data_IF_059098295067
#
_entry.id   IF_059098295067
#
_cell.length_a   1.000
_cell.length_b   1.000
_cell.length_c   1.000
_cell.angle_alpha   90.00
_cell.angle_beta   90.00
_cell.angle_gamma   90.00
#
_symmetry.space_group_name_H-M   'P 1'
#
loop_
_entity.id
_entity.type
_entity.pdbx_description
1 polymer ?
#
# COMPACT_ATOMS: atom_id res chain seq x y z
N UNK A 1 18.07 69.96 -7.05
CA UNK A 1 19.30 69.28 -7.28
C UNK A 1 18.72 68.04 -7.53
N UNK A 2 18.96 67.21 -8.68
CA UNK A 2 18.17 66.09 -9.21
C UNK A 2 19.71 65.20 -8.20
N UNK A 3 18.95 64.26 -7.80
CA UNK A 3 19.95 62.80 -8.41
C UNK A 3 19.79 61.40 -8.94
N UNK A 4 21.06 61.57 -10.20
CA UNK A 4 20.47 60.58 -11.04
C UNK A 4 19.79 59.61 -10.99
N UNK A 5 18.75 58.62 -11.21
CA UNK A 5 18.41 57.54 -11.66
C UNK A 5 19.47 57.11 -12.91
N UNK A 6 20.77 56.34 -11.99
CA UNK A 6 21.36 55.51 -12.77
C UNK A 6 21.18 54.33 -13.65
N UNK A 7 21.37 54.30 -14.95
CA UNK A 7 21.08 53.22 -15.38
C UNK A 7 22.10 51.72 -15.76
N UNK A 8 22.51 51.67 -14.24
CA UNK A 8 22.55 50.21 -14.37
C UNK A 8 22.13 48.99 -14.09
N UNK A 9 22.88 47.87 -14.92
CA UNK A 9 21.86 46.58 -15.05
C UNK A 9 21.33 46.46 -13.24
N UNK A 10 19.71 45.59 -13.68
CA UNK A 10 18.92 45.64 -12.60
C UNK A 10 19.52 44.51 -10.80
N UNK A 11 19.82 45.35 -9.84
CA UNK A 11 20.33 44.25 -8.60
C UNK A 11 20.37 42.39 -8.92
N UNK A 12 19.26 42.47 -9.22
CA UNK A 12 18.67 41.18 -9.06
C UNK A 12 20.15 40.16 -10.47
N UNK A 13 20.14 40.86 -11.42
CA UNK A 13 20.56 40.27 -12.83
C UNK A 13 22.25 40.50 -12.24
N UNK A 14 23.05 41.30 -11.69
CA UNK A 14 24.14 41.26 -11.19
C UNK A 14 24.40 40.74 -10.04
N UNK A 15 23.47 39.84 -9.21
CA UNK A 15 23.63 39.19 -7.80
C UNK A 15 23.30 37.25 -8.93
N UNK A 16 22.72 37.30 -9.55
CA UNK A 16 22.52 35.95 -10.26
C UNK A 16 24.22 35.52 -11.03
N UNK A 17 24.40 36.68 -11.72
CA UNK A 17 25.73 36.88 -12.47
C UNK A 17 26.29 36.34 -11.13
N UNK A 18 26.59 36.80 -10.13
CA UNK A 18 27.70 36.82 -9.10
C UNK A 18 28.06 35.21 -8.90
N UNK A 19 26.52 35.00 -8.25
CA UNK A 19 26.33 33.63 -7.90
C UNK A 19 26.66 32.82 -8.76
N UNK A 20 26.48 32.92 -10.10
CA UNK A 20 26.85 31.63 -10.75
C UNK A 20 28.08 31.45 -11.81
N UNK A 21 28.67 32.68 -11.41
CA UNK A 21 30.26 33.64 -11.58
C UNK A 21 31.41 32.48 -10.63
N UNK A 22 30.99 31.66 -9.89
CA UNK A 22 31.93 31.60 -8.78
C UNK A 22 31.66 29.88 -8.79
N UNK A 23 32.56 29.94 -9.07
CA UNK A 23 33.83 28.48 -9.15
C UNK A 23 33.27 27.64 -8.33
N UNK A 24 33.14 27.96 -6.84
CA UNK A 24 32.98 27.26 -5.54
C UNK A 24 31.18 26.61 -5.63
N UNK A 25 30.67 27.55 -6.56
CA UNK A 25 29.09 26.92 -6.21
C UNK A 25 28.94 26.54 -7.23
N UNK A 26 30.10 25.51 -8.30
CA UNK A 26 29.70 24.43 -9.81
C UNK A 26 28.78 23.23 -9.43
N UNK A 27 28.94 22.27 -8.16
CA UNK A 27 28.58 21.41 -7.82
C UNK A 27 26.87 21.56 -7.94
N UNK A 28 26.31 22.90 -7.52
CA UNK A 28 24.69 23.43 -7.58
C UNK A 28 24.25 23.79 -8.67
N UNK A 29 25.27 25.31 -8.58
CA UNK A 29 24.88 26.13 -10.15
C UNK A 29 25.95 25.97 -11.00
N UNK A 30 26.55 26.29 -12.49
CA UNK A 30 27.05 26.49 -13.00
C UNK A 30 26.93 27.53 -14.42
N UNK A 31 28.03 27.58 -15.09
CA UNK A 31 27.83 28.09 -16.65
C UNK A 31 27.79 26.71 -17.36
N UNK A 32 26.78 27.02 -18.44
CA UNK A 32 27.44 25.68 -19.71
C UNK A 32 28.99 25.95 -19.89
N UNK A 33 29.13 24.80 -20.77
CA UNK A 33 30.15 25.06 -21.45
C UNK A 33 30.47 26.17 -22.77
N UNK A 34 29.13 26.47 -23.01
CA UNK A 34 29.85 27.56 -23.87
C UNK A 34 29.39 29.08 -23.04
N UNK A 35 29.41 28.96 -22.13
CA UNK A 35 29.02 30.11 -21.35
C UNK A 35 27.73 30.93 -21.35
N UNK A 36 26.71 30.57 -22.34
CA UNK A 36 25.66 30.99 -22.47
C UNK A 36 24.04 30.75 -21.65
N UNK A 37 24.50 29.49 -21.00
CA UNK A 37 23.03 29.17 -19.88
C UNK A 37 23.84 29.09 -18.62
N UNK A 38 22.90 29.31 -17.69
CA UNK A 38 22.94 28.54 -16.36
C UNK A 38 22.44 27.24 -16.22
N UNK A 39 23.00 26.56 -15.55
CA UNK A 39 22.49 24.91 -15.51
C UNK A 39 22.66 24.98 -14.03
N UNK A 40 21.43 24.62 -13.14
CA UNK A 40 21.24 24.30 -11.93
C UNK A 40 21.16 22.60 -11.78
N UNK A 41 22.26 22.56 -11.35
CA UNK A 41 22.47 20.88 -10.57
C UNK A 41 21.99 20.03 -9.82
N UNK A 42 21.51 20.90 -8.60
CA UNK A 42 20.76 20.38 -7.92
C UNK A 42 19.60 21.72 -7.00
N UNK A 43 18.45 21.45 -7.71
CA UNK A 43 17.43 22.79 -7.22
C UNK A 43 17.26 22.60 -5.66
N UNK A 44 16.89 21.79 -4.85
CA UNK A 44 16.93 21.41 -3.06
C UNK A 44 18.03 22.49 -2.78
N UNK A 45 19.33 22.10 -2.83
CA UNK A 45 20.44 22.75 -2.18
C UNK A 45 20.32 24.61 -2.94
N UNK A 46 20.19 24.48 -4.34
CA UNK A 46 20.78 26.01 -4.61
C UNK A 46 19.63 26.25 -4.15
N UNK A 47 18.34 26.33 -4.20
CA UNK A 47 17.08 26.97 -3.02
C UNK A 47 17.48 27.08 -1.37
N UNK A 48 18.31 26.25 -0.82
CA UNK A 48 18.45 26.05 0.34
C UNK A 48 19.78 27.00 0.91
N UNK A 49 21.23 26.61 -0.21
CA UNK A 49 22.06 27.70 0.50
C UNK A 49 22.63 28.46 -0.25
N UNK A 50 22.17 28.43 -1.57
CA UNK A 50 22.47 30.26 -2.67
C UNK A 50 21.55 31.27 -2.51
N UNK A 51 20.48 30.86 -2.66
CA UNK A 51 19.51 31.63 -2.44
C UNK A 51 19.22 32.60 -1.68
N UNK A 52 19.55 31.88 0.11
CA UNK A 52 19.64 33.04 0.77
C UNK A 52 20.73 33.89 1.33
N UNK A 53 22.13 33.45 0.40
CA UNK A 53 22.86 34.22 0.55
C UNK A 53 23.19 35.38 -0.36
N UNK A 54 22.31 34.96 -1.49
CA UNK A 54 22.28 36.04 -2.53
C UNK A 54 20.73 37.30 -2.48
N UNK A 55 19.80 36.58 -2.12
CA UNK A 55 18.74 37.09 -1.97
C UNK A 55 17.87 36.90 -0.68
N UNK A 56 16.85 37.83 -0.36
CA UNK A 56 16.21 38.02 0.38
C UNK A 56 14.72 36.63 0.84
N UNK A 57 15.17 35.56 0.29
CA UNK A 57 14.26 34.44 -0.05
C UNK A 57 15.31 33.46 -0.60
N UNK A 58 14.63 31.82 -0.10
CA UNK A 58 15.04 30.87 -0.47
C UNK A 58 14.06 29.89 -1.67
N UNK A 59 12.89 30.52 -2.08
CA UNK A 59 11.84 29.99 -2.65
C UNK A 59 12.41 30.18 -4.19
N UNK A 60 12.73 28.97 -4.84
CA UNK A 60 12.83 28.79 -6.29
C UNK A 60 12.29 29.40 -7.37
N UNK A 61 10.93 29.27 -7.11
CA UNK A 61 9.88 29.63 -7.80
C UNK A 61 9.97 31.43 -8.38
N UNK A 62 10.25 31.84 -6.92
CA UNK A 62 10.09 33.41 -7.15
C UNK A 62 11.63 33.99 -7.68
N UNK A 63 12.49 33.05 -7.76
CA UNK A 63 13.77 32.98 -8.39
C UNK A 63 13.40 33.38 -9.75
N UNK A 64 12.57 32.38 -10.03
CA UNK A 64 12.74 31.74 -11.48
C UNK A 64 11.73 32.70 -12.40
N UNK A 65 10.68 33.23 -11.31
CA UNK A 65 9.76 34.26 -11.92
C UNK A 65 10.76 35.77 -12.56
N UNK A 66 11.67 36.04 -11.11
CA UNK A 66 12.11 37.25 -11.45
C UNK A 66 12.82 37.22 -12.96
N UNK A 67 13.86 35.82 -13.10
CA UNK A 67 14.52 35.74 -14.32
C UNK A 67 13.89 35.97 -15.68
N UNK A 68 12.66 35.40 -15.12
CA UNK A 68 11.47 35.07 -16.76
C UNK A 68 10.94 36.53 -16.80
N UNK A 69 10.72 37.48 -15.94
CA UNK A 69 10.76 38.72 -16.12
C UNK A 69 11.41 40.01 -16.67
N UNK A 70 12.66 39.77 -16.29
CA UNK A 70 14.19 40.09 -16.85
C UNK A 70 14.21 39.58 -17.99
N UNK A 71 14.03 38.09 -18.34
CA UNK A 71 14.16 37.89 -19.81
C UNK A 71 12.91 38.22 -20.43
N UNK A 72 12.02 38.50 -20.73
CA UNK A 72 10.63 38.89 -21.30
C UNK A 72 11.14 40.52 -21.40
N UNK A 73 11.31 41.73 -20.39
CA UNK A 73 11.62 42.90 -20.43
C UNK A 73 13.19 42.83 -21.69
N UNK A 74 13.76 41.95 -21.47
CA UNK A 74 15.46 42.17 -22.39
C UNK A 74 15.19 41.54 -23.93
N UNK A 75 14.08 40.98 -24.12
CA UNK A 75 13.89 40.59 -25.60
C UNK A 75 12.78 42.07 -26.11
N UNK A 76 12.02 42.30 -25.22
CA UNK A 76 11.21 43.25 -25.62
C UNK A 76 11.85 44.71 -26.17
N UNK A 77 13.27 44.93 -25.48
CA UNK A 77 14.57 46.13 -25.57
C UNK A 77 15.31 45.69 -26.96
N UNK A 78 15.59 44.88 -28.00
CA UNK A 78 15.82 44.58 -28.81
C UNK A 78 15.23 45.21 -30.19
N UNK A 79 16.01 46.97 -30.04
CA UNK A 79 16.68 47.37 -31.14
C UNK A 79 16.79 48.96 -30.60
N UNK A 80 17.59 49.95 -30.92
CA UNK A 80 19.01 49.97 -30.95
C UNK A 80 19.66 50.73 -29.89
N UNK A 81 20.60 50.37 -28.90
CA UNK A 81 21.69 50.88 -28.16
C UNK A 81 22.31 49.58 -27.25
N UNK A 82 23.28 49.41 -28.48
CA UNK A 82 23.86 47.69 -27.90
C UNK A 82 25.42 48.29 -27.66
N UNK A 83 25.49 47.85 -26.11
CA UNK A 83 26.40 48.03 -25.17
C UNK A 83 27.50 46.47 -24.93
N UNK A 84 28.56 46.55 -25.02
CA UNK A 84 29.49 44.99 -24.86
C UNK A 84 29.00 44.52 -23.46
N UNK A 85 28.83 45.51 -22.32
CA UNK A 85 28.19 44.33 -21.58
C UNK A 85 27.11 43.60 -21.39
N UNK A 86 26.08 44.03 -22.51
CA UNK A 86 24.73 43.01 -22.92
C UNK A 86 24.73 41.82 -23.65
N UNK A 87 25.49 41.55 -23.98
CA UNK A 87 25.69 40.97 -25.03
C UNK A 87 25.95 39.16 -24.01
N UNK A 88 26.11 39.53 -23.35
CA UNK A 88 26.86 38.11 -22.26
C UNK A 88 25.20 37.97 -21.27
N UNK A 89 24.49 38.86 -21.08
CA UNK A 89 23.22 38.60 -20.36
C UNK A 89 22.12 37.94 -20.95
N UNK A 90 22.14 38.50 -22.33
CA UNK A 90 21.27 38.10 -23.91
C UNK A 90 21.07 36.77 -23.90
N UNK A 91 22.39 36.46 -24.04
CA UNK A 91 22.54 34.51 -23.91
C UNK A 91 21.84 33.66 -23.18
N UNK A 92 21.51 33.84 -21.83
CA UNK A 92 21.00 33.49 -20.65
C UNK A 92 19.52 33.12 -20.90
N UNK A 93 18.51 34.01 -21.69
CA UNK A 93 17.35 34.02 -22.18
C UNK A 93 16.72 32.93 -22.70
N UNK A 94 17.19 32.65 -24.03
CA UNK A 94 16.54 30.96 -25.20
C UNK A 94 16.71 30.23 -24.68
N UNK A 95 17.84 29.66 -23.59
CA UNK A 95 18.51 28.65 -23.45
C UNK A 95 17.90 28.02 -21.86
N UNK A 96 17.79 28.91 -21.10
CA UNK A 96 16.53 28.30 -20.07
C UNK A 96 14.98 28.07 -20.48
N UNK A 97 15.06 28.40 -21.21
CA UNK A 97 13.48 27.31 -21.44
C UNK A 97 13.97 26.46 -22.36
N UNK A 98 15.13 25.91 -22.96
CA UNK A 98 15.03 24.62 -24.06
C UNK A 98 15.65 23.77 -22.96
N UNK A 99 15.98 23.97 -21.58
CA UNK A 99 16.52 23.51 -20.18
C UNK A 99 15.15 22.87 -19.23
N UNK A 100 14.10 23.77 -19.26
CA UNK A 100 12.57 23.49 -18.81
C UNK A 100 12.13 22.34 -19.27
N UNK A 101 12.36 22.77 -20.65
CA UNK A 101 11.55 21.37 -21.63
C UNK A 101 12.29 20.09 -21.49
N UNK A 102 14.03 19.82 -21.65
CA UNK A 102 14.43 18.71 -21.08
C UNK A 102 14.34 18.47 -19.96
N UNK A 103 13.87 19.15 -19.15
CA UNK A 103 13.75 18.79 -16.99
C UNK A 103 12.00 17.86 -17.54
N UNK A 104 11.17 18.70 -18.28
CA UNK A 104 9.95 18.43 -18.02
C UNK A 104 9.40 17.40 -18.70
N UNK A 105 10.23 17.08 -19.91
CA UNK A 105 10.07 15.97 -20.69
C UNK A 105 10.51 13.88 -19.60
N UNK A 106 11.77 14.64 -18.90
CA UNK A 106 12.18 13.69 -17.87
C UNK A 106 11.28 13.44 -16.87
N UNK A 107 10.77 14.60 -15.98
CA UNK A 107 9.66 14.63 -15.00
C UNK A 107 8.39 14.13 -15.59
N UNK A 108 8.16 14.50 -16.60
CA UNK A 108 6.78 13.62 -17.26
C UNK A 108 6.70 12.00 -17.51
N UNK A 109 8.09 11.98 -17.98
CA UNK A 109 8.02 10.42 -18.41
C UNK A 109 7.99 9.43 -16.86
N UNK A 110 9.14 10.07 -15.39
CA UNK A 110 9.02 9.42 -14.72
C UNK A 110 7.48 9.75 -14.03
N UNK A 111 7.01 10.37 -14.32
CA UNK A 111 5.53 10.77 -13.75
C UNK A 111 4.23 10.10 -14.34
N UNK A 112 4.59 9.61 -15.46
CA UNK A 112 4.00 8.71 -16.01
C UNK A 112 3.54 7.57 -15.56
N UNK A 113 5.04 6.97 -15.57
CA UNK A 113 5.68 5.41 -14.86
C UNK A 113 4.77 5.43 -13.81
N UNK A 114 5.20 6.29 -12.98
CA UNK A 114 4.77 6.19 -11.63
C UNK A 114 3.11 6.50 -11.56
N UNK A 115 2.50 6.79 -12.50
CA UNK A 115 1.12 7.03 -12.79
C UNK A 115 0.02 5.95 -13.24
N UNK A 116 0.82 4.72 -13.78
CA UNK A 116 0.68 3.65 -14.58
C UNK A 116 1.05 2.76 -13.15
N UNK A 117 1.89 2.41 -12.25
CA UNK A 117 2.59 1.67 -11.39
C UNK A 117 1.22 2.25 -10.27
N UNK A 118 1.02 3.22 -9.76
CA UNK A 118 -1.07 3.68 -9.31
C UNK A 118 -1.75 2.90 -9.61
N UNK A 119 -1.67 2.56 -10.58
CA UNK A 119 -3.28 2.17 -11.37
C UNK A 119 -3.08 0.65 -10.98
N UNK A 120 -1.98 0.22 -11.60
CA UNK A 120 -1.94 -1.21 -12.02
C UNK A 120 -2.00 -1.85 -9.62
N UNK A 121 -1.33 -1.11 -9.03
CA UNK A 121 -1.13 -1.15 -7.71
C UNK A 121 -2.79 -0.83 -6.72
N UNK A 122 -3.65 -0.04 -7.32
CA UNK A 122 -4.84 0.61 -7.43
C UNK A 122 -5.93 -0.81 -7.77
N UNK A 123 -5.44 -1.26 -8.85
CA UNK A 123 -5.91 -2.58 -9.39
C UNK A 123 -5.71 -4.13 -8.56
N UNK A 124 -4.70 -3.91 -7.95
CA UNK A 124 -4.36 -5.28 -7.42
C UNK A 124 -4.63 -5.08 -5.67
N UNK A 125 -4.77 -4.02 -5.00
CA UNK A 125 -5.12 -3.97 -3.87
C UNK A 125 -6.74 -3.99 -4.13
N UNK A 126 -7.74 -3.53 -5.12
CA UNK A 126 -9.17 -4.14 -5.41
C UNK A 126 -9.70 -5.39 -5.30
N UNK A 127 -8.38 -6.23 -5.54
CA UNK A 127 -8.64 -7.47 -6.04
C UNK A 127 -8.58 -8.36 -5.00
N UNK A 128 -7.61 -7.95 -3.90
CA UNK A 128 -7.29 -8.64 -3.26
C UNK A 128 -8.36 -8.21 -1.63
N UNK A 129 -8.86 -7.06 -1.85
CA UNK A 129 -10.01 -6.45 -0.92
C UNK A 129 -11.36 -7.88 -1.39
N UNK A 130 -11.55 -7.90 -2.43
CA UNK A 130 -12.62 -8.63 -2.58
C UNK A 130 -12.25 -10.13 -2.57
N UNK A 131 -10.82 -10.51 -2.68
CA UNK A 131 -10.65 -12.19 -2.44
C UNK A 131 -10.62 -11.87 -0.51
N UNK A 132 -10.36 -11.05 -0.15
CA UNK A 132 -10.31 -10.89 1.65
C UNK A 132 -11.96 -10.90 1.76
N UNK A 133 -12.61 -10.26 1.31
CA UNK A 133 -14.09 -10.34 1.69
C UNK A 133 -14.72 -11.86 1.23
N UNK A 134 -14.58 -12.34 0.47
CA UNK A 134 -14.96 -13.83 -0.47
C UNK A 134 -14.66 -14.70 1.05
N UNK A 135 -12.71 -14.84 0.97
CA UNK A 135 -12.85 -15.81 2.37
C UNK A 135 -13.11 -15.43 3.59
N UNK A 136 -13.79 -14.39 4.07
CA UNK A 136 -14.50 -13.88 5.48
C UNK A 136 -15.68 -14.11 5.62
N UNK A 137 -16.74 -14.55 4.34
CA UNK A 137 -17.94 -15.30 4.00
C UNK A 137 -18.04 -16.31 3.72
N UNK A 138 -16.70 -16.96 3.31
CA UNK A 138 -16.57 -18.46 3.60
C UNK A 138 -16.17 -18.92 5.07
N UNK A 139 -15.21 -18.17 5.67
CA UNK A 139 -14.97 -18.58 6.86
C UNK A 139 -16.51 -18.60 7.88
N UNK A 140 -17.26 -17.28 7.90
CA UNK A 140 -18.52 -17.13 8.88
C UNK A 140 -19.69 -18.23 8.03
N UNK A 141 -19.83 -18.92 7.41
CA UNK A 141 -20.58 -19.54 6.89
C UNK A 141 -20.33 -20.81 7.11
N UNK A 142 -18.49 -21.32 6.79
CA UNK A 142 -18.14 -22.74 7.66
C UNK A 142 -18.35 -22.32 9.16
N UNK A 143 -17.86 -21.40 9.94
CA UNK A 143 -18.33 -21.70 11.64
C UNK A 143 -19.44 -21.33 12.07
N UNK A 144 -20.74 -21.32 11.60
CA UNK A 144 -22.14 -21.21 11.47
C UNK A 144 -22.50 -22.93 11.40
N UNK A 145 -21.95 -23.43 10.37
CA UNK A 145 -22.17 -24.89 10.59
C UNK A 145 -20.96 -25.64 11.51
N UNK A 146 -20.13 -25.30 12.11
CA UNK A 146 -19.53 -26.03 13.02
C UNK A 146 -20.44 -25.59 14.30
N UNK A 147 -20.47 -24.38 14.29
CA UNK A 147 -21.84 -24.45 15.47
C UNK A 147 -22.90 -25.47 15.67
N UNK A 148 -23.46 -25.69 14.08
CA UNK A 148 -24.38 -26.14 14.28
C UNK A 148 -24.17 -27.62 14.16
N UNK A 149 -23.01 -28.31 14.25
CA UNK A 149 -22.61 -29.81 14.30
C UNK A 149 -22.10 -30.01 16.14
N UNK A 150 -21.71 -28.67 16.74
CA UNK A 150 -21.66 -28.61 18.14
C UNK A 150 -22.70 -28.87 18.99
N UNK A 151 -23.44 -27.88 18.42
CA UNK A 151 -24.68 -27.97 19.39
C UNK A 151 -25.45 -29.86 19.01
N UNK A 152 -25.42 -30.45 18.02
CA UNK A 152 -25.75 -31.76 17.85
C UNK A 152 -25.27 -32.49 18.48
N UNK A 153 -23.87 -32.93 18.56
CA UNK A 153 -22.98 -33.30 19.47
C UNK A 153 -23.31 -33.18 21.12
N UNK A 154 -23.42 -32.03 21.33
CA UNK A 154 -24.05 -31.60 22.96
C UNK A 154 -25.19 -32.21 23.09
N UNK A 155 -26.32 -31.82 22.16
CA UNK A 155 -27.71 -32.81 22.23
C UNK A 155 -27.32 -34.01 22.10
N UNK A 156 -26.73 -34.66 21.62
CA UNK A 156 -26.48 -36.20 21.76
C UNK A 156 -25.97 -37.03 22.95
N UNK A 157 -25.08 -36.14 23.56
CA UNK A 157 -24.35 -36.21 25.09
C UNK A 157 -25.12 -36.40 26.17
N UNK A 158 -25.72 -35.14 25.84
CA UNK A 158 -27.15 -34.74 27.16
C UNK A 158 -28.28 -35.68 27.28
N UNK A 159 -28.62 -36.21 26.01
CA UNK A 159 -29.37 -37.87 25.89
C UNK A 159 -28.49 -39.06 26.57
N UNK A 160 -27.40 -38.86 26.12
CA UNK A 160 -26.97 -40.23 26.71
C UNK A 160 -26.34 -39.90 28.56
N UNK A 161 -26.07 -38.79 28.65
CA UNK A 161 -26.20 -38.42 30.15
C UNK A 161 -27.72 -38.81 31.01
N UNK A 162 -28.59 -38.31 30.02
CA UNK A 162 -29.84 -38.67 30.79
C UNK A 162 -29.93 -40.28 30.87
N UNK A 163 -29.91 -40.99 29.99
CA UNK A 163 -30.56 -42.31 29.98
C UNK A 163 -29.59 -43.61 31.24
N UNK A 164 -27.54 -42.45 30.98
CA UNK A 164 -26.85 -43.03 32.34
C UNK A 164 -27.92 -42.94 33.65
N UNK A 165 -28.56 -41.28 33.76
CA UNK A 165 -28.93 -41.49 34.91
C UNK A 165 -30.23 -42.45 35.49
N UNK A 166 -30.96 -42.57 34.42
CA UNK A 166 -31.87 -43.10 34.31
C UNK A 166 -31.64 -44.89 34.74
N UNK A 167 -30.88 -45.39 33.90
CA UNK A 167 -29.85 -46.49 34.70
C UNK A 167 -29.41 -46.28 35.75
N UNK A 168 -28.95 -45.56 36.17
CA UNK A 168 -28.63 -45.75 37.67
C UNK A 168 -29.47 -45.59 38.49
N UNK A 169 -30.37 -44.75 38.09
CA UNK A 169 -31.08 -44.61 39.14
C UNK A 169 -32.69 -45.77 39.38
N UNK A 170 -33.01 -46.79 37.67
CA UNK A 170 -33.13 -47.85 37.83
C UNK A 170 -32.41 -48.97 38.68
N UNK A 171 -30.84 -48.93 38.55
CA UNK A 171 -30.90 -50.29 39.30
C UNK A 171 -30.22 -50.18 40.66
N UNK A 172 -30.56 -48.85 41.42
CA UNK A 172 -30.91 -48.58 42.63
C UNK A 172 -32.16 -49.30 43.17
N UNK A 173 -33.16 -49.58 42.09
CA UNK A 173 -34.64 -50.21 42.78
C UNK A 173 -34.43 -51.30 42.58
N UNK A 174 -34.16 -52.58 44.18
CA UNK A 174 -34.32 -53.70 44.20
C UNK A 174 -35.02 -54.50 43.30
N UNK A 175 -36.75 -54.14 43.01
CA UNK A 175 -37.26 -55.00 42.38
C UNK A 175 -37.35 -54.75 40.81
N UNK A 176 -36.96 -53.52 40.55
CA UNK A 176 -36.49 -53.67 39.05
C UNK A 176 -35.32 -54.51 38.72
N UNK A 177 -34.37 -54.89 39.86
CA UNK A 177 -32.72 -55.20 39.08
C UNK A 177 -33.28 -57.07 39.31
N UNK A 178 -34.26 -57.29 40.22
CA UNK A 178 -34.85 -58.85 40.57
C UNK A 178 -35.34 -59.25 39.72
N UNK A 179 -36.71 -58.33 38.54
CA UNK A 179 -37.25 -58.84 37.61
C UNK A 179 -36.21 -58.61 36.42
N UNK A 180 -35.29 -57.93 36.42
CA UNK A 180 -34.46 -57.81 34.76
C UNK A 180 -33.91 -58.56 35.21
N UNK A 181 -32.98 -59.17 36.01
CA UNK A 181 -32.39 -60.54 36.12
C UNK A 181 -33.25 -61.74 36.02
N UNK A 182 -34.46 -61.92 36.52
CA UNK A 182 -34.99 -63.17 36.28
C UNK A 182 -35.65 -63.08 34.74
N UNK A 183 -35.66 -62.04 33.79
CA UNK A 183 -35.95 -61.99 32.80
C UNK A 183 -35.30 -62.41 31.51
N UNK A 184 -33.69 -61.77 31.91
CA UNK A 184 -32.45 -62.34 31.59
C UNK A 184 -31.79 -63.58 32.02
N UNK A 185 -32.45 -64.17 32.79
CA UNK A 185 -32.20 -65.23 33.18
C UNK A 185 -33.30 -66.06 32.66
N UNK A 186 -34.14 -66.07 32.21
CA UNK A 186 -35.22 -66.38 31.13
C UNK A 186 -35.26 -66.63 30.12
N UNK A 187 -34.57 -65.57 29.42
CA UNK A 187 -34.03 -65.43 28.02
C UNK A 187 -33.08 -66.15 27.91
N UNK A 188 -32.22 -65.82 28.17
CA UNK A 188 -30.74 -66.78 28.17
C UNK A 188 -31.16 -68.31 27.86
N UNK A 189 -32.11 -68.67 29.57
CA UNK A 189 -32.31 -70.45 29.12
C UNK A 189 -33.21 -70.34 27.93
N UNK A 190 -33.95 -69.44 27.70
CA UNK A 190 -34.76 -70.02 26.24
C UNK A 190 -33.86 -69.71 25.03
N UNK A 191 -32.85 -68.96 25.43
CA UNK A 191 -31.69 -69.35 24.07
C UNK A 191 -30.96 -70.27 24.12
N UNK A 192 -30.47 -70.55 24.91
CA UNK A 192 -29.38 -72.10 25.53
C UNK A 192 -30.80 -73.43 25.12
N UNK A 193 -31.53 -73.22 25.43
CA UNK A 193 -32.80 -74.22 25.58
C UNK A 193 -32.89 -74.44 23.99
N UNK A 194 -33.76 -73.47 23.02
CA UNK A 194 -33.53 -73.20 21.61
C UNK A 194 -31.96 -73.67 21.17
N UNK A 195 -31.11 -72.87 21.28
CA UNK A 195 -29.50 -73.34 20.17
C UNK A 195 -28.93 -75.17 20.81
N UNK A 196 -29.25 -75.38 22.15
CA UNK A 196 -28.89 -76.92 22.51
C UNK A 196 -30.31 -77.73 21.74
N UNK A 197 -31.27 -77.45 21.87
CA UNK A 197 -32.17 -78.15 21.19
C UNK A 197 -32.12 -78.62 19.69
N UNK A 198 -31.87 -77.20 18.88
CA UNK A 198 -31.05 -77.22 17.32
C UNK A 198 -29.74 -77.90 17.58
N UNK A 199 -28.84 -78.07 17.97
CA UNK A 199 -27.55 -78.92 18.42
C UNK A 199 -27.68 -80.38 18.93
N UNK A 200 -28.76 -80.82 19.21
CA UNK A 200 -29.37 -82.02 19.87
C UNK A 200 -30.06 -82.89 18.46
N UNK A 201 -31.00 -82.01 17.88
CA UNK A 201 -31.30 -82.27 16.64
C UNK A 201 -30.54 -82.35 14.90
N UNK A 202 -29.47 -82.39 15.22
CA UNK A 202 -28.50 -82.31 14.27
C UNK A 202 -27.37 -83.62 14.60
N UNK A 203 -27.32 -84.20 14.24
CA UNK A 203 -26.64 -85.68 14.14
C UNK A 203 -26.23 -86.74 15.45
N UNK A 204 -25.89 -87.85 14.80
CA UNK A 204 -26.87 -88.67 14.24
C UNK A 204 -27.31 -90.40 14.39
N UNK A 205 -28.62 -90.79 13.49
CA UNK A 205 -28.56 -91.89 13.78
C UNK A 205 -30.00 -92.70 13.20
N UNK A 206 -30.24 -92.96 12.07
CA UNK A 206 -31.01 -94.20 11.76
C UNK A 206 -31.68 -93.93 10.02
N UNK A 207 -30.66 -95.04 9.74
CA UNK A 207 -30.83 -95.56 8.06
C UNK A 207 -30.35 -94.49 6.78
#
# INVERSE_FOLDING_TARGET
MDVASGGGPAPFLLKTYDMVDDSTTDEIVSWSSNNNSIVVWNPPEFARLLLPTYFKHNNFSSFIRQLNTYALLCHAMIHPLRSESWDTMIGLIPTLCRAEADYRSIVDQERVAFEEEIDKLSCKKVALEKAAHEKAALLSASKVQLEDSTQQVNGMEQRQDKLLNYLETAIQNQNFVEHLAGNLKLWIFQHIIRKGVYLKLITPGQF
#
